data_IF_933897913705
#
_entry.id   IF_933897913705
#
_cell.length_a   1.000
_cell.length_b   1.000
_cell.length_c   1.000
_cell.angle_alpha   90.00
_cell.angle_beta   90.00
_cell.angle_gamma   90.00
#
_symmetry.space_group_name_H-M   'P 1'
#
loop_
_entity.id
_entity.type
_entity.pdbx_description
1 polymer ?
#
# COMPACT_ATOMS: atom_id res chain seq x y z
N UNK A 1 3.81 -5.25 17.83
CA UNK A 1 3.20 -5.82 17.30
C UNK A 1 2.32 -4.75 16.29
N UNK A 2 2.47 -5.21 15.07
CA UNK A 2 1.73 -4.45 14.20
C UNK A 2 0.26 -4.90 14.19
N UNK A 3 -1.21 -4.09 14.10
CA UNK A 3 -2.60 -4.87 13.75
C UNK A 3 -3.03 -4.03 12.36
N UNK A 4 -3.91 -4.72 12.06
CA UNK A 4 -4.49 -4.28 10.57
C UNK A 4 -5.77 -3.19 11.30
N UNK A 5 -5.85 -2.32 10.44
CA UNK A 5 -7.04 -1.85 10.88
C UNK A 5 -8.35 -2.10 11.27
N UNK A 6 -8.60 -3.27 10.44
CA UNK A 6 -9.95 -3.99 11.27
C UNK A 6 -9.91 -4.66 12.36
N UNK A 7 -8.80 -4.95 13.03
CA UNK A 7 -8.66 -5.62 13.99
C UNK A 7 -7.99 -4.32 15.02
N UNK A 8 -7.97 -3.14 14.54
CA UNK A 8 -7.94 -1.69 15.53
C UNK A 8 -9.22 -1.68 15.92
N UNK A 9 -10.22 -1.89 15.05
CA UNK A 9 -11.76 -1.77 14.99
C UNK A 9 -11.97 -2.11 16.10
N UNK A 10 -11.89 -3.34 17.31
CA UNK A 10 -12.08 -3.93 18.38
C UNK A 10 -12.12 -3.05 19.58
N UNK A 11 -10.97 -2.10 18.99
CA UNK A 11 -10.20 -1.19 20.52
C UNK A 11 -10.93 0.01 20.27
N UNK A 12 -11.88 0.55 19.24
CA UNK A 12 -12.60 1.74 18.90
C UNK A 12 -13.21 2.34 20.50
N UNK A 13 -13.15 3.14 20.65
CA UNK A 13 -13.60 4.11 21.89
C UNK A 13 -15.11 4.41 21.85
N UNK A 14 -16.01 4.55 20.31
CA UNK A 14 -16.86 5.24 20.04
C UNK A 14 -17.30 4.72 18.86
N UNK A 15 -19.02 4.46 18.29
CA UNK A 15 -19.49 3.89 17.41
C UNK A 15 -19.14 5.06 15.95
N UNK A 16 -18.78 5.94 16.72
CA UNK A 16 -18.50 6.52 14.89
C UNK A 16 -17.15 6.54 14.40
N UNK A 17 -16.17 6.46 15.74
CA UNK A 17 -14.74 6.22 15.44
C UNK A 17 -14.56 4.50 14.39
N UNK A 18 -15.48 3.01 14.87
CA UNK A 18 -15.57 1.73 14.76
C UNK A 18 -16.34 2.48 13.06
N UNK A 19 -17.32 2.96 12.68
CA UNK A 19 -17.74 3.33 11.27
C UNK A 19 -16.74 4.03 10.53
N UNK A 20 -15.71 4.62 10.89
CA UNK A 20 -14.53 5.34 10.65
C UNK A 20 -13.74 4.59 9.84
N UNK A 21 -13.07 3.68 10.86
CA UNK A 21 -12.30 2.45 10.58
C UNK A 21 -12.51 1.33 9.93
N UNK A 22 -14.18 0.57 9.78
CA UNK A 22 -14.51 -0.18 8.95
C UNK A 22 -14.39 0.23 7.55
N UNK A 23 -14.74 1.77 6.99
CA UNK A 23 -14.81 2.52 6.25
C UNK A 23 -13.61 2.73 5.09
N UNK A 24 -12.57 2.96 5.94
CA UNK A 24 -11.30 2.82 5.67
C UNK A 24 -10.62 1.51 5.19
N UNK A 25 -10.92 0.34 6.37
CA UNK A 25 -10.64 -1.18 5.83
C UNK A 25 -11.62 -1.60 4.75
N UNK A 26 -12.71 -1.09 4.27
CA UNK A 26 -12.70 -1.73 3.35
C UNK A 26 -12.34 -1.52 1.47
N UNK A 27 -11.08 -1.02 1.65
CA UNK A 27 -10.38 -1.01 0.54
C UNK A 27 -9.41 -2.12 0.65
N UNK A 28 -9.07 -2.83 -0.50
CA UNK A 28 -8.54 -4.61 -0.36
C UNK A 28 -6.88 -3.66 0.17
N UNK A 29 -6.63 -2.38 0.38
CA UNK A 29 -4.77 -2.63 0.36
C UNK A 29 -4.99 -2.15 2.04
N UNK A 30 -5.85 -1.49 2.48
CA UNK A 30 -6.08 -0.90 3.67
C UNK A 30 -6.39 -2.00 4.94
N UNK A 31 -7.36 -3.02 4.13
CA UNK A 31 -8.06 -4.34 4.86
C UNK A 31 -6.59 -5.15 5.68
N UNK A 32 -5.59 -5.30 4.88
CA UNK A 32 -4.59 -6.28 5.12
C UNK A 32 -3.03 -5.45 5.71
N UNK A 33 -2.87 -4.20 5.35
CA UNK A 33 -1.86 -3.19 5.48
C UNK A 33 -1.75 -3.43 6.59
N UNK A 34 -0.45 -3.70 7.88
CA UNK A 34 -0.92 -3.88 9.53
C UNK A 34 -0.07 -2.00 9.60
N UNK A 35 -0.33 -1.86 10.57
CA UNK A 35 0.04 -0.54 11.59
C UNK A 35 0.83 -0.44 12.48
N UNK A 36 1.84 -0.53 12.70
CA UNK A 36 2.94 -0.08 14.32
C UNK A 36 2.63 1.25 14.54
N UNK A 37 1.64 0.90 16.11
CA UNK A 37 2.23 2.46 16.62
C UNK A 37 3.47 2.77 17.23
N UNK A 38 3.75 4.38 16.76
CA UNK A 38 4.88 4.49 17.27
C UNK A 38 4.33 5.52 18.44
N UNK A 39 5.58 5.96 19.37
CA UNK A 39 5.50 7.15 20.01
C UNK A 39 6.09 8.44 19.76
N UNK A 40 6.24 9.82 19.53
CA UNK A 40 6.74 10.55 18.66
C UNK A 40 6.37 10.45 17.41
N UNK A 41 7.10 11.30 16.46
CA UNK A 41 7.03 12.00 15.25
C UNK A 41 7.48 10.71 14.03
N UNK A 42 8.71 10.13 14.40
CA UNK A 42 9.85 9.44 13.62
C UNK A 42 9.98 7.85 13.92
N UNK A 43 10.16 7.19 13.13
CA UNK A 43 10.45 6.00 13.43
C UNK A 43 11.70 5.97 13.35
N UNK A 44 12.93 5.52 14.05
CA UNK A 44 14.41 5.03 13.36
C UNK A 44 14.28 3.43 13.61
N UNK A 45 14.97 3.34 12.49
CA UNK A 45 15.17 1.59 12.18
C UNK A 45 16.84 1.44 11.42
N UNK A 46 17.29 0.26 11.53
CA UNK A 46 18.64 -0.29 10.92
C UNK A 46 18.20 -1.30 10.02
N UNK A 47 18.45 -0.96 8.86
CA UNK A 47 18.32 -2.06 7.76
C UNK A 47 19.38 -2.06 7.34
N UNK A 48 19.72 -3.60 6.76
CA UNK A 48 20.89 -4.51 6.75
C UNK A 48 20.71 -4.23 4.89
N UNK A 49 22.18 -3.73 4.10
CA UNK A 49 21.96 -3.71 3.06
C UNK A 49 22.85 -5.01 2.75
N UNK A 50 24.15 -5.33 2.92
CA UNK A 50 24.92 -6.47 3.16
C UNK A 50 24.96 -7.48 4.22
N UNK A 51 25.30 -8.55 3.91
CA UNK A 51 25.98 -9.64 5.06
C UNK A 51 27.24 -9.87 4.64
N UNK A 52 27.93 -9.80 6.04
CA UNK A 52 29.51 -10.06 5.88
C UNK A 52 29.27 -11.74 5.27
N UNK A 53 30.61 -11.61 4.63
CA UNK A 53 31.23 -13.05 3.98
C UNK A 53 31.77 -14.05 5.08
N UNK A 54 30.91 -15.13 4.74
CA UNK A 54 31.38 -16.53 5.62
C UNK A 54 32.17 -17.28 4.85
N UNK A 55 33.07 -18.09 5.02
CA UNK A 55 33.87 -19.32 4.52
C UNK A 55 34.41 -20.10 5.05
N UNK A 56 34.71 -21.01 4.29
CA UNK A 56 35.22 -22.31 5.02
C UNK A 56 37.07 -22.24 5.04
N UNK A 57 37.43 -22.91 5.68
CA UNK A 57 38.96 -22.36 6.05
C UNK A 57 39.48 -24.27 6.26
N UNK A 58 41.02 -24.19 5.35
CA UNK A 58 41.87 -25.67 5.85
C UNK A 58 42.42 -25.41 7.23
N UNK A 59 42.74 -26.54 8.07
CA UNK A 59 43.45 -26.55 9.37
C UNK A 59 44.29 -25.52 8.95
N UNK A 60 45.03 -24.74 10.34
CA UNK A 60 46.25 -23.79 10.43
C UNK A 60 45.75 -22.09 9.58
N UNK A 61 44.80 -22.04 8.38
CA UNK A 61 44.30 -21.25 7.70
C UNK A 61 43.92 -20.57 8.48
N UNK A 62 43.67 -18.84 8.33
CA UNK A 62 43.10 -17.10 9.04
C UNK A 62 41.97 -17.49 8.26
N UNK A 63 40.68 -17.09 8.86
CA UNK A 63 39.63 -16.79 8.54
C UNK A 63 39.77 -15.60 8.00
N UNK A 64 38.67 -14.79 6.84
CA UNK A 64 39.22 -13.93 6.38
C UNK A 64 38.03 -12.94 7.32
N UNK A 65 38.56 -11.59 7.94
CA UNK A 65 37.62 -10.67 8.23
C UNK A 65 36.84 -9.97 7.36
N UNK A 66 35.03 -9.88 7.66
CA UNK A 66 34.55 -9.47 6.61
C UNK A 66 32.98 -8.87 7.68
N UNK A 67 32.68 -7.56 7.57
CA UNK A 67 31.86 -6.78 8.10
C UNK A 67 30.67 -6.56 7.35
N UNK A 68 28.98 -6.69 8.19
CA UNK A 68 27.96 -6.26 6.94
C UNK A 68 27.72 -5.23 7.12
N UNK A 69 26.85 -4.52 6.17
CA UNK A 69 26.58 -2.81 6.18
C UNK A 69 25.45 -2.36 6.42
N UNK A 70 25.31 -2.13 7.26
CA UNK A 70 24.04 -1.34 7.94
C UNK A 70 23.80 0.10 7.98
N UNK A 71 22.39 0.45 6.69
CA UNK A 71 22.43 1.45 7.37
C UNK A 71 21.12 1.61 8.29
N UNK A 72 21.12 3.32 8.76
CA UNK A 72 20.67 3.39 9.44
C UNK A 72 19.14 4.78 8.65
N UNK A 73 18.34 4.39 8.55
CA UNK A 73 17.08 4.74 7.78
C UNK A 73 15.82 5.05 9.03
N UNK A 74 14.93 6.45 8.71
CA UNK A 74 14.30 7.51 9.49
C UNK A 74 13.29 7.55 8.96
N UNK A 75 12.14 7.36 8.96
CA UNK A 75 10.76 7.17 8.66
C UNK A 75 9.81 8.56 9.97
N UNK A 76 9.55 9.72 8.91
CA UNK A 76 8.72 10.10 9.70
C UNK A 76 6.95 10.23 9.64
N UNK A 77 6.18 10.61 10.86
CA UNK A 77 4.54 10.83 10.38
C UNK A 77 4.44 12.03 9.43
N UNK A 78 3.49 12.00 8.76
CA UNK A 78 2.63 12.59 8.18
C UNK A 78 1.08 13.20 8.65
N UNK A 79 0.94 14.36 9.02
CA UNK A 79 -0.37 14.50 9.51
C UNK A 79 -1.61 14.56 8.29
N UNK A 80 -2.23 13.54 8.40
CA UNK A 80 -3.44 13.45 7.28
C UNK A 80 -4.82 13.66 7.43
N UNK A 81 -5.68 14.25 7.27
CA UNK A 81 -6.76 14.50 7.93
C UNK A 81 -7.47 15.46 7.37
N UNK A 82 -8.64 16.11 7.58
CA UNK A 82 -9.43 17.10 7.20
C UNK A 82 -10.25 17.67 7.68
N UNK A 83 -10.87 19.15 7.63
CA UNK A 83 -12.34 19.60 8.45
C UNK A 83 -13.34 19.31 7.07
N UNK A 84 -14.57 18.72 7.91
CA UNK A 84 -15.71 18.49 6.87
C UNK A 84 -16.39 19.64 7.50
N UNK A 85 -17.15 20.39 7.11
CA UNK A 85 -18.20 21.67 7.27
C UNK A 85 -19.51 21.32 6.82
N UNK A 86 -20.35 21.27 7.67
CA UNK A 86 -21.88 21.07 7.31
C UNK A 86 -22.86 22.01 7.83
N UNK A 87 -23.39 23.11 6.37
CA UNK A 87 -24.87 24.19 6.75
C UNK A 87 -25.24 23.26 8.09
N UNK A 88 -25.59 24.40 8.82
CA UNK A 88 -26.47 23.88 10.27
C UNK A 88 -28.17 23.83 9.59
N UNK A 89 -28.50 24.76 8.52
CA UNK A 89 -29.69 24.72 7.80
C UNK A 89 -29.82 23.45 6.93
N UNK A 90 -29.03 22.71 6.25
CA UNK A 90 -28.72 21.50 5.81
C UNK A 90 -29.27 20.39 6.97
N UNK A 91 -28.37 20.23 7.89
CA UNK A 91 -28.86 19.12 9.58
C UNK A 91 -30.07 19.38 10.14
N UNK A 92 -30.84 21.04 9.39
CA UNK A 92 -32.23 21.39 10.37
C UNK A 92 -32.97 20.67 9.12
N UNK A 93 -32.79 20.78 7.81
CA UNK A 93 -33.75 20.38 6.84
C UNK A 93 -33.62 18.45 6.36
N UNK A 94 -32.72 17.94 6.53
CA UNK A 94 -32.36 16.58 6.18
C UNK A 94 -32.01 16.06 7.40
N UNK A 95 -31.58 16.28 8.37
CA UNK A 95 -31.70 15.56 9.92
C UNK A 95 -29.84 15.01 9.61
N UNK A 96 -30.20 13.91 10.84
CA UNK A 96 -28.75 13.72 11.25
C UNK A 96 -28.13 13.17 10.21
N UNK A 97 -28.69 12.21 9.35
CA UNK A 97 -28.35 11.10 8.21
C UNK A 97 -27.60 11.83 7.37
N UNK A 98 -27.91 13.23 6.74
CA UNK A 98 -26.61 14.46 5.89
C UNK A 98 -25.25 14.15 6.50
N UNK A 99 -25.54 14.54 7.97
CA UNK A 99 -24.22 14.40 8.52
C UNK A 99 -23.25 13.24 8.43
N UNK A 100 -23.63 12.16 8.71
CA UNK A 100 -23.14 10.43 8.84
C UNK A 100 -22.71 10.27 6.89
N UNK A 101 -23.62 10.78 6.25
CA UNK A 101 -23.51 10.51 4.37
C UNK A 101 -21.72 11.50 4.00
N UNK A 102 -21.78 12.27 4.95
CA UNK A 102 -20.65 13.28 4.38
C UNK A 102 -19.35 12.89 4.88
N UNK A 103 -19.83 12.35 6.14
CA UNK A 103 -18.31 12.13 7.02
C UNK A 103 -17.88 10.22 6.18
N UNK A 104 -18.68 9.75 5.70
CA UNK A 104 -18.32 8.64 4.70
C UNK A 104 -17.89 8.73 3.67
N UNK A 105 -18.80 10.02 3.05
CA UNK A 105 -17.90 10.13 1.52
C UNK A 105 -16.63 11.16 2.05
N UNK A 106 -15.90 11.62 2.79
CA UNK A 106 -14.85 12.61 3.40
C UNK A 106 -13.68 10.62 3.58
N UNK A 107 -14.38 9.72 4.34
CA UNK A 107 -13.45 8.51 4.68
C UNK A 107 -13.10 8.05 3.71
N UNK A 108 -14.47 7.99 2.75
CA UNK A 108 -14.08 7.56 1.16
C UNK A 108 -12.73 8.02 0.38
N UNK A 109 -12.99 9.43 0.89
CA UNK A 109 -11.74 9.89 0.00
C UNK A 109 -10.28 10.03 0.64
N UNK A 110 -10.66 9.92 1.92
CA UNK A 110 -9.00 9.58 2.17
C UNK A 110 -8.72 8.80 2.03
N UNK A 111 -9.87 7.40 1.92
CA UNK A 111 -9.10 5.96 1.53
C UNK A 111 -8.13 6.30 0.37
N UNK A 112 -9.26 6.29 -0.37
CA UNK A 112 -8.78 6.74 -2.10
C UNK A 112 -6.94 7.53 -2.07
N UNK A 113 -7.39 8.54 -1.69
CA UNK A 113 -5.85 9.40 -1.82
C UNK A 113 -4.93 8.64 -0.62
N UNK A 114 -5.34 8.06 0.52
CA UNK A 114 -3.76 7.18 1.49
C UNK A 114 -3.24 6.22 0.42
N UNK A 115 -4.18 5.29 -0.29
CA UNK A 115 -4.28 4.52 -1.26
C UNK A 115 -2.99 4.85 -2.93
N UNK A 116 -3.59 6.58 -3.01
CA UNK A 116 -2.78 7.27 -4.10
C UNK A 116 -1.16 7.09 -3.41
N UNK A 117 -1.10 7.92 -2.12
CA UNK A 117 -0.03 8.26 -1.82
C UNK A 117 0.90 7.00 -1.09
N UNK A 118 0.18 5.88 -1.05
CA UNK A 118 1.03 4.53 -0.79
C UNK A 118 1.87 3.85 -2.16
N UNK A 119 1.16 4.05 -3.46
CA UNK A 119 1.89 3.97 -4.65
C UNK A 119 2.66 5.15 -4.74
N UNK A 120 2.06 6.22 -4.97
CA UNK A 120 3.02 7.44 -6.13
C UNK A 120 3.37 8.45 -4.92
N UNK A 121 3.37 8.66 -3.58
CA UNK A 121 3.60 9.35 -2.92
C UNK A 121 4.84 9.84 -2.99
N UNK A 122 5.32 11.21 -2.85
CA UNK A 122 6.65 11.77 -2.97
C UNK A 122 6.90 12.86 -1.87
N UNK A 123 7.72 11.78 -0.76
CA UNK A 123 8.24 13.54 -0.18
C UNK A 123 8.76 15.02 -0.47
N UNK A 124 9.51 14.64 -1.42
CA UNK A 124 10.35 15.62 -2.59
C UNK A 124 9.57 15.76 -3.48
N UNK A 125 8.38 15.69 -3.94
CA UNK A 125 7.39 16.41 -4.78
C UNK A 125 6.48 17.08 -4.18
N UNK A 126 6.36 16.69 -2.69
CA UNK A 126 4.66 17.24 -1.82
C UNK A 126 5.91 18.07 -0.69
N UNK A 127 6.96 18.57 -0.95
CA UNK A 127 7.72 19.27 0.26
C UNK A 127 7.24 19.04 1.44
N UNK A 128 7.77 17.75 1.29
CA UNK A 128 6.91 17.13 3.06
C UNK A 128 6.14 16.69 3.68
N UNK A 129 4.81 17.05 2.50
CA UNK A 129 4.06 17.23 3.07
C UNK A 129 2.92 15.28 2.71
N UNK A 130 3.58 14.29 2.27
CA UNK A 130 3.53 13.47 1.83
C UNK A 130 4.67 12.18 2.29
N UNK A 131 4.46 11.36 2.63
CA UNK A 131 5.83 9.92 2.71
C UNK A 131 5.70 9.64 1.31
N UNK A 132 7.38 9.32 1.05
CA UNK A 132 7.71 8.29 -0.01
C UNK A 132 6.78 6.97 -0.35
N UNK A 133 6.00 6.88 -1.35
CA UNK A 133 5.18 5.91 -1.46
C UNK A 133 6.35 4.52 -1.88
N UNK A 134 5.71 3.76 -2.28
CA UNK A 134 6.53 2.21 -3.05
C UNK A 134 7.41 3.02 -4.76
N UNK A 135 6.76 3.82 -4.99
CA UNK A 135 7.08 4.33 -6.63
C UNK A 135 8.88 5.06 -6.46
N UNK A 136 8.47 5.76 -5.41
CA UNK A 136 10.07 6.69 -5.05
C UNK A 136 10.96 5.80 -4.40
N UNK A 137 10.29 4.65 -3.88
CA UNK A 137 11.35 3.77 -2.97
C UNK A 137 12.00 3.21 -4.10
N UNK A 138 11.02 2.30 -4.81
CA UNK A 138 11.29 1.38 -6.19
C UNK A 138 11.66 2.09 -7.24
N UNK A 139 12.62 3.08 -7.51
CA UNK A 139 12.99 3.41 -8.79
C UNK A 139 13.55 2.15 -10.08
N UNK A 140 13.19 2.77 -11.48
CA UNK A 140 14.32 1.76 -12.16
C UNK A 140 15.09 1.55 -12.31
N UNK A 141 16.52 2.33 -11.12
CA UNK A 141 17.71 1.96 -11.35
C UNK A 141 17.97 0.76 -10.17
N UNK A 142 16.79 0.56 -9.56
CA UNK A 142 16.54 -0.19 -8.06
C UNK A 142 17.25 -1.68 -8.50
N UNK A 143 17.71 -2.51 -7.90
CA UNK A 143 17.72 -4.07 -8.05
C UNK A 143 16.59 -4.49 -7.82
N UNK A 144 15.85 -4.27 -7.18
CA UNK A 144 14.27 -4.51 -6.88
C UNK A 144 13.27 -4.09 -7.94
N UNK A 145 13.60 -3.73 -8.91
CA UNK A 145 13.19 -3.31 -10.50
C UNK A 145 13.25 -4.39 -11.50
N UNK A 146 12.15 -5.21 -12.00
CA UNK A 146 12.00 -6.37 -12.86
C UNK A 146 11.42 -5.11 -14.11
N UNK A 147 12.10 -5.67 -14.61
CA UNK A 147 11.51 -5.17 -16.05
C UNK A 147 10.81 -5.84 -17.24
N UNK A 148 9.60 -5.45 -17.33
CA UNK A 148 8.63 -6.60 -18.25
C UNK A 148 9.26 -6.97 -19.60
N UNK A 149 9.93 -7.98 -19.76
CA UNK A 149 10.39 -8.32 -20.90
C UNK A 149 9.95 -9.25 -22.53
N UNK A 150 8.51 -9.30 -22.56
CA UNK A 150 7.49 -9.35 -23.33
C UNK A 150 8.09 -8.89 -25.04
N UNK A 151 9.49 -8.97 -25.42
CA UNK A 151 9.59 -8.76 -26.50
C UNK A 151 9.14 -7.05 -26.83
N UNK A 152 8.82 -6.78 -27.89
CA UNK A 152 8.16 -5.66 -28.40
C UNK A 152 6.69 -5.35 -27.91
N UNK A 153 5.80 -6.10 -27.62
CA UNK A 153 4.55 -5.76 -27.17
C UNK A 153 4.39 -5.15 -26.04
N UNK A 154 5.21 -5.09 -25.36
CA UNK A 154 4.70 -4.75 -23.64
C UNK A 154 3.60 -5.36 -22.91
N UNK A 155 3.17 -6.47 -23.30
CA UNK A 155 2.12 -7.49 -22.49
C UNK A 155 2.69 -7.87 -21.27
N UNK A 156 2.27 -8.30 -19.87
CA UNK A 156 2.65 -8.95 -19.07
C UNK A 156 2.86 -10.58 -19.47
N UNK A 157 4.23 -10.60 -19.17
CA UNK A 157 4.88 -11.83 -18.71
C UNK A 157 4.87 -12.18 -17.70
N UNK A 158 4.49 -13.53 -17.96
CA UNK A 158 4.26 -14.40 -16.59
C UNK A 158 5.05 -14.84 -15.97
N UNK A 159 6.69 -14.80 -16.52
CA UNK A 159 8.05 -15.03 -16.04
C UNK A 159 8.80 -14.00 -15.49
N UNK A 160 8.11 -13.06 -16.00
CA UNK A 160 8.45 -11.93 -15.33
C UNK A 160 7.58 -11.63 -14.24
N UNK A 161 6.57 -11.89 -13.68
CA UNK A 161 5.86 -12.21 -12.26
C UNK A 161 6.26 -12.58 -11.88
N UNK A 162 6.97 -14.04 -11.84
CA UNK A 162 7.70 -15.08 -11.47
C UNK A 162 8.85 -14.23 -10.92
N UNK A 163 9.49 -13.88 -11.35
CA UNK A 163 11.26 -13.15 -11.43
C UNK A 163 10.58 -12.24 -9.96
N UNK A 164 9.42 -11.61 -10.20
CA UNK A 164 9.49 -10.51 -9.30
C UNK A 164 8.66 -10.67 -7.83
N UNK A 165 8.20 -11.85 -8.39
CA UNK A 165 7.55 -12.63 -7.04
C UNK A 165 8.76 -13.35 -6.30
N UNK A 166 9.94 -14.15 -6.91
CA UNK A 166 11.38 -14.45 -6.48
C UNK A 166 12.28 -13.18 -5.83
N UNK A 167 11.98 -12.01 -6.17
CA UNK A 167 12.83 -10.48 -5.92
C UNK A 167 12.56 -10.14 -4.33
N UNK A 168 11.23 -10.72 -3.88
CA UNK A 168 10.71 -10.10 -2.85
C UNK A 168 10.81 -11.43 -1.62
N UNK A 169 11.94 -11.24 -0.39
CA UNK A 169 11.70 -11.65 0.46
C UNK A 169 10.28 -12.20 1.48
N UNK A 170 9.51 -13.01 1.73
CA UNK A 170 8.69 -13.03 2.85
C UNK A 170 9.07 -14.21 3.90
N UNK A 171 9.83 -14.06 4.21
CA UNK A 171 10.03 -14.65 5.75
C UNK A 171 9.65 -13.47 6.96
N UNK A 172 8.51 -14.24 7.86
CA UNK A 172 7.87 -13.78 8.10
C UNK A 172 6.67 -12.41 7.91
N UNK A 173 6.68 -12.25 6.84
CA UNK A 173 5.73 -11.58 6.22
C UNK A 173 4.99 -12.17 5.26
N UNK A 174 3.85 -11.61 4.33
CA UNK A 174 3.11 -11.90 3.78
C UNK A 174 2.88 -11.53 2.47
N UNK A 175 3.22 -12.05 1.21
CA UNK A 175 3.40 -11.71 0.08
C UNK A 175 1.61 -10.98 -0.91
N UNK A 176 1.91 -9.73 -1.13
CA UNK A 176 0.50 -9.58 -2.13
C UNK A 176 0.93 -9.14 -3.64
N UNK A 177 -0.25 -9.09 -4.22
CA UNK A 177 0.51 -8.63 -5.88
C UNK A 177 -0.65 -7.31 -5.63
N UNK A 178 0.48 -6.14 -6.02
CA UNK A 178 -0.96 -4.82 -5.86
C UNK A 178 -0.81 -4.50 -7.53
N UNK A 179 -2.26 -4.33 -8.19
CA UNK A 179 -2.51 -4.40 -9.41
C UNK A 179 -3.58 -3.43 -9.96
N UNK A 180 -3.79 -3.02 -10.96
CA UNK A 180 -4.75 -2.32 -11.42
C UNK A 180 -5.85 -3.06 -11.79
N UNK A 181 -7.05 -2.74 -12.43
CA UNK A 181 -8.47 -3.91 -12.21
C UNK A 181 -8.23 -4.43 -13.68
N UNK A 182 -7.03 -3.38 -14.59
CA UNK A 182 -6.83 -3.83 -16.36
C UNK A 182 -5.94 -4.66 -16.19
N UNK A 183 -4.53 -4.26 -14.88
CA UNK A 183 -3.92 -5.50 -14.99
C UNK A 183 -4.29 -6.96 -14.62
N UNK A 184 -5.32 -6.80 -13.61
CA UNK A 184 -5.97 -8.02 -12.98
C UNK A 184 -6.52 -9.10 -14.92
N UNK A 185 -7.46 -8.11 -15.40
CA UNK A 185 -8.13 -8.47 -16.44
C UNK A 185 -7.09 -8.87 -17.63
N UNK A 186 -6.23 -8.69 -17.55
CA UNK A 186 -4.79 -9.08 -18.57
C UNK A 186 -4.49 -10.47 -17.96
N UNK A 187 -3.92 -10.52 -16.52
CA UNK A 187 -4.00 -12.28 -15.98
C UNK A 187 -4.69 -12.53 -16.13
N UNK A 188 -6.01 -12.66 -15.84
CA UNK A 188 -6.96 -13.32 -16.54
C UNK A 188 -6.99 -14.10 -17.87
N UNK A 189 -7.52 -12.88 -18.93
CA UNK A 189 -6.91 -13.16 -19.88
C UNK A 189 -6.50 -14.02 -20.26
N UNK A 190 -4.70 -13.86 -20.08
CA UNK A 190 -3.88 -14.83 -20.35
C UNK A 190 -3.83 -16.20 -19.86
N UNK A 191 -4.24 -16.39 -18.48
CA UNK A 191 -4.53 -17.56 -17.91
C UNK A 191 -5.89 -18.90 -18.49
N UNK A 192 -6.31 -18.04 -19.14
CA UNK A 192 -7.19 -18.89 -20.26
C UNK A 192 -6.76 -19.35 -20.94
N UNK A 193 -5.66 -18.58 -21.98
CA UNK A 193 -5.13 -19.35 -23.24
C UNK A 193 -4.81 -20.74 -22.89
N UNK A 194 -5.53 -21.74 -23.95
CA UNK A 194 -5.49 -23.14 -23.60
C UNK A 194 -4.20 -23.30 -23.63
N UNK A 195 -3.15 -22.82 -24.20
CA UNK A 195 -1.17 -22.65 -24.08
C UNK A 195 -0.79 -22.61 -22.50
N UNK A 196 -1.65 -21.90 -21.57
CA UNK A 196 -1.33 -21.32 -20.20
C UNK A 196 -1.95 -21.51 -19.03
N UNK A 197 -1.25 -22.67 -18.45
CA UNK A 197 -1.96 -22.87 -17.43
C UNK A 197 -1.51 -22.01 -15.89
N UNK A 198 -1.93 -21.30 -16.57
CA UNK A 198 -1.79 -19.47 -15.46
C UNK A 198 -1.38 -19.62 -13.85
N UNK A 199 -1.67 -21.11 -13.19
CA UNK A 199 -1.66 -20.81 -11.78
C UNK A 199 -3.03 -19.48 -11.33
N UNK A 200 -3.69 -19.46 -11.49
CA UNK A 200 -4.98 -18.25 -11.14
C UNK A 200 -6.30 -19.03 -11.09
N UNK A 201 -6.43 -18.79 -9.82
CA UNK A 201 -7.37 -19.30 -8.78
C UNK A 201 -8.35 -18.47 -8.08
N UNK A 202 -9.59 -18.67 -7.75
CA UNK A 202 -10.03 -17.57 -6.86
C UNK A 202 -10.41 -18.40 -5.68
N UNK A 203 -9.76 -17.63 -4.43
CA UNK A 203 -9.85 -18.41 -3.04
C UNK A 203 -10.75 -17.33 -1.95
N UNK A 204 -11.16 -17.77 -1.15
CA UNK A 204 -11.84 -16.91 0.15
C UNK A 204 -11.12 -16.67 1.17
N UNK A 205 -11.06 -15.24 1.43
CA UNK A 205 -10.25 -14.99 2.30
C UNK A 205 -10.40 -15.23 3.90
N UNK A 206 -9.37 -14.82 4.73
CA UNK A 206 -10.11 -14.76 6.02
C UNK A 206 -11.13 -14.43 6.32
N UNK A 207 -11.80 -13.23 6.02
CA UNK A 207 -13.17 -12.19 6.08
C UNK A 207 -14.34 -13.27 5.35
N UNK A 208 -13.92 -14.12 3.74
CA UNK A 208 -14.74 -14.69 3.21
C UNK A 208 -14.95 -13.87 2.24
N UNK A 209 -13.95 -13.37 1.62
CA UNK A 209 -13.87 -12.39 0.43
C UNK A 209 -13.16 -13.58 -0.86
N UNK A 210 -13.82 -13.32 -2.21
CA UNK A 210 -13.60 -13.74 -3.07
C UNK A 210 -12.29 -13.56 -3.50
N UNK A 211 -10.95 -13.62 -3.35
CA UNK A 211 -9.84 -12.72 -3.83
C UNK A 211 -9.25 -13.48 -5.07
N UNK A 212 -8.90 -12.93 -6.11
CA UNK A 212 -7.93 -13.37 -7.16
C UNK A 212 -6.96 -14.07 -6.55
N UNK A 213 -5.96 -15.34 -6.95
CA UNK A 213 -4.74 -15.76 -6.22
C UNK A 213 -3.81 -15.81 -7.38
N UNK A 214 -2.55 -15.46 -7.94
CA UNK A 214 -1.52 -15.99 -8.48
C UNK A 214 -0.72 -17.03 -7.53
N UNK A 215 -0.49 -18.62 -7.41
CA UNK A 215 -0.36 -19.56 -6.92
C UNK A 215 -0.47 -19.15 -5.41
N UNK A 216 0.53 -18.99 -4.79
CA UNK A 216 -0.21 -18.66 -3.23
C UNK A 216 -0.36 -17.21 -3.09
N UNK A 217 -0.20 -16.18 -3.85
CA UNK A 217 -0.19 -14.97 -3.70
C UNK A 217 -1.31 -14.15 -3.91
N UNK A 218 -1.63 -13.48 -2.92
CA UNK A 218 -3.80 -12.34 -3.37
C UNK A 218 -2.96 -11.70 -4.39
N UNK A 219 -4.06 -10.96 -5.15
CA UNK A 219 -4.14 -10.17 -5.53
C UNK A 219 -4.87 -8.90 -5.03
N UNK A 220 -4.39 -7.81 -4.37
CA UNK A 220 -5.26 -6.15 -4.43
C UNK A 220 -5.16 -5.78 -5.10
N UNK A 221 -6.25 -5.02 -5.48
CA UNK A 221 -6.88 -3.87 -6.59
C UNK A 221 -6.22 -2.45 -6.13
N UNK A 222 -5.99 -1.91 -6.45
CA UNK A 222 -5.71 -0.45 -6.56
C UNK A 222 -6.55 -0.08 -7.25
N UNK A 223 -6.61 0.99 -6.90
CA UNK A 223 -8.53 1.30 -8.34
C UNK A 223 -8.26 3.05 -8.46
N UNK A 224 -8.71 3.64 -7.68
CA UNK A 224 -8.50 5.07 -8.48
C UNK A 224 -8.50 6.03 -6.72
N UNK A 225 -7.59 7.32 -7.38
CA UNK A 225 -7.85 8.50 -6.58
C UNK A 225 -8.97 8.87 -6.39
N UNK A 226 -8.95 9.70 -5.38
CA UNK A 226 -9.85 10.87 -4.88
C UNK A 226 -10.89 12.08 -6.34
N UNK A 227 -9.56 11.89 -7.14
CA UNK A 227 -10.30 12.56 -8.57
C UNK A 227 -10.96 11.31 -9.46
N UNK A 228 -11.14 10.20 -9.19
CA UNK A 228 -11.57 9.22 -10.18
C UNK A 228 -10.44 9.22 -11.28
N UNK A 229 -9.25 9.43 -11.23
CA UNK A 229 -7.99 8.80 -11.63
C UNK A 229 -7.60 7.62 -11.07
N UNK A 230 -6.86 6.22 -12.12
CA UNK A 230 -6.30 5.41 -11.64
C UNK A 230 -5.24 5.45 -11.40
N UNK A 231 -5.08 5.21 -10.36
CA UNK A 231 -3.35 5.12 -9.57
C UNK A 231 -2.40 4.28 -10.06
N UNK A 232 -3.17 3.13 -10.45
CA UNK A 232 -2.11 2.38 -11.05
C UNK A 232 -2.64 2.28 -13.07
N UNK A 233 -2.83 3.56 -13.65
CA UNK A 233 -3.33 3.83 -14.78
C UNK A 233 -1.87 4.04 -15.69
N UNK A 234 -2.48 3.36 -17.26
CA UNK A 234 -1.39 3.68 -17.66
C UNK A 234 -0.95 4.85 -18.23
N UNK A 235 -0.24 5.50 -17.19
CA UNK A 235 0.03 7.18 -17.08
C UNK A 235 2.07 6.86 -17.06
N UNK A 236 2.86 5.74 -17.15
CA UNK A 236 4.00 5.46 -17.12
C UNK A 236 4.25 6.00 -18.63
N UNK A 237 5.57 5.75 -18.73
CA UNK A 237 6.22 6.54 -20.37
C UNK A 237 5.92 4.84 -21.22
N UNK A 238 5.39 5.77 -22.62
CA UNK A 238 5.26 4.49 -23.12
C UNK A 238 3.56 3.69 -23.51
N UNK A 239 2.65 4.60 -22.36
CA UNK A 239 1.60 4.22 -22.05
C UNK A 239 1.45 3.04 -21.42
N UNK A 240 2.71 3.12 -20.05
CA UNK A 240 2.43 1.56 -19.84
C UNK A 240 2.28 1.93 -18.06
N UNK A 241 1.93 0.66 -17.03
CA UNK A 241 2.15 0.92 -16.21
C UNK A 241 3.03 -0.26 -15.20
N UNK A 242 2.56 -0.24 -13.74
CA UNK A 242 3.59 -1.01 -13.32
C UNK A 242 2.73 -1.89 -12.23
N UNK A 243 2.70 -2.90 -11.85
CA UNK A 243 2.82 -3.85 -11.07
C UNK A 243 3.66 -4.24 -9.58
N UNK A 244 2.90 -4.36 -8.50
CA UNK A 244 4.41 -4.15 -7.38
C UNK A 244 3.74 -5.47 -6.39
N UNK A 245 5.08 -6.41 -6.27
CA UNK A 245 5.07 -7.24 -5.08
C UNK A 245 5.18 -6.61 -3.96
N UNK A 246 4.35 -7.19 -2.82
CA UNK A 246 4.94 -6.38 -1.84
C UNK A 246 4.57 -7.62 -0.46
N UNK A 247 5.73 -7.28 0.56
CA UNK A 247 5.38 -8.39 1.22
C UNK A 247 5.13 -7.63 2.63
N UNK A 248 4.27 -7.84 3.30
CA UNK A 248 3.54 -6.84 4.68
C UNK A 248 3.89 -8.20 6.06
N UNK A 249 4.13 -7.00 6.59
CA UNK A 249 4.73 -7.85 8.02
C UNK A 249 5.50 -7.04 9.13
N UNK A 250 5.67 -7.09 10.23
CA UNK A 250 6.55 -6.19 11.89
C UNK A 250 7.89 -5.87 10.65
N UNK A 251 8.67 -6.91 10.15
CA UNK A 251 10.00 -6.67 9.27
C UNK A 251 10.66 -5.94 8.22
N UNK A 252 9.17 -6.02 7.38
CA UNK A 252 9.00 -5.77 6.26
C UNK A 252 7.76 -4.23 5.70
N UNK A 253 7.10 -4.54 4.96
CA UNK A 253 6.43 -3.04 4.69
C UNK A 253 4.83 -3.15 5.97
N UNK A 254 5.17 -1.95 6.43
CA UNK A 254 4.26 -1.58 7.46
C UNK A 254 4.20 -0.20 7.68
N UNK A 255 2.40 0.44 7.76
CA UNK A 255 2.08 1.83 8.17
C UNK A 255 2.71 1.79 9.77
N UNK A 256 2.91 2.94 9.33
CA UNK A 256 3.08 3.62 10.78
C UNK A 256 2.15 4.63 11.10
N UNK A 257 1.80 4.37 12.38
CA UNK A 257 0.94 5.69 12.71
C UNK A 257 1.32 5.86 14.26
N UNK A 258 0.66 7.19 15.10
CA UNK A 258 0.71 7.58 16.07
C UNK A 258 -0.61 7.66 16.89
N UNK A 259 -0.91 6.99 17.83
CA UNK A 259 -2.72 6.82 17.90
C UNK A 259 -3.38 5.73 17.03
N UNK A 260 -4.98 6.00 17.37
CA UNK A 260 -5.91 5.91 15.81
C UNK A 260 -6.51 7.08 15.33
N UNK A 261 -7.20 6.65 14.87
CA UNK A 261 -8.10 8.42 13.73
C UNK A 261 -8.86 8.90 14.82
N UNK A 262 -8.43 10.09 14.91
CA UNK A 262 -9.26 10.77 16.12
C UNK A 262 -10.56 11.42 15.11
N UNK A 263 -11.33 11.94 15.35
CA UNK A 263 -12.81 12.42 15.33
C UNK A 263 -12.92 13.06 16.32
N UNK A 264 -13.62 14.43 15.92
CA UNK A 264 -13.30 15.46 16.89
C UNK A 264 -14.75 16.69 16.30
N UNK A 265 -15.82 16.81 17.00
CA UNK A 265 -16.35 18.01 17.24
C UNK A 265 -15.96 19.15 17.46
N UNK A 266 -15.88 19.93 16.45
CA UNK A 266 -15.16 21.32 17.02
C UNK A 266 -16.63 22.48 17.37
N UNK A 267 -17.33 21.91 16.87
CA UNK A 267 -19.18 22.79 16.80
C UNK A 267 -18.85 23.73 15.76
N UNK A 268 -19.93 24.86 16.24
CA UNK A 268 -20.10 26.09 15.08
C UNK A 268 -18.92 27.10 14.70
N UNK A 269 -18.77 27.15 13.66
CA UNK A 269 -17.72 28.11 12.89
C UNK A 269 -18.04 29.16 13.36
N UNK A 270 -17.21 30.18 13.90
CA UNK A 270 -17.32 31.68 14.37
C UNK A 270 -17.94 32.69 13.06
N UNK A 271 -17.12 31.89 11.58
CA UNK A 271 -17.28 32.87 10.60
C UNK A 271 -18.76 32.78 9.87
N UNK A 272 -19.38 31.16 9.94
CA UNK A 272 -20.26 30.64 9.32
C UNK A 272 -20.59 29.99 10.20
N UNK A 273 -22.90 29.71 10.44
CA UNK A 273 -23.46 28.72 10.77
C UNK A 273 -23.00 27.41 9.96
N UNK A 274 -22.14 27.17 10.44
CA UNK A 274 -21.37 25.44 9.92
C UNK A 274 -21.13 24.73 10.87
N UNK A 275 -21.36 23.54 11.08
CA UNK A 275 -21.15 22.38 12.11
C UNK A 275 -19.29 21.74 11.76
N UNK A 276 -18.46 22.07 12.23
CA UNK A 276 -17.22 21.46 11.89
C UNK A 276 -17.17 20.39 12.29
N UNK A 277 -16.70 19.51 11.69
CA UNK A 277 -15.97 17.99 12.29
C UNK A 277 -14.97 18.03 11.31
N UNK A 278 -13.44 17.57 11.94
CA UNK A 278 -12.23 17.39 11.88
C UNK A 278 -12.18 15.82 12.29
N UNK A 279 -11.32 15.62 11.40
CA UNK A 279 -10.61 13.96 11.35
C UNK A 279 -9.25 13.98 10.71
N UNK A 280 -8.73 13.43 11.56
CA UNK A 280 -7.28 13.36 11.46
C UNK A 280 -6.83 11.91 12.21
N UNK A 281 -5.27 12.19 11.35
CA UNK A 281 -4.66 10.83 11.58
C UNK A 281 -3.29 10.84 11.09
N UNK A 282 -1.88 10.45 12.38
CA UNK A 282 -0.89 10.76 11.71
C UNK A 282 -0.48 9.38 11.26
N UNK A 283 0.10 9.34 10.12
CA UNK A 283 0.56 8.10 9.10
C UNK A 283 1.38 8.40 8.71
N UNK A 284 2.27 6.99 8.22
CA UNK A 284 3.50 6.84 7.47
C UNK A 284 3.83 5.68 7.04
N UNK A 285 4.91 5.43 6.51
CA UNK A 285 5.20 4.24 5.57
C UNK A 285 6.70 3.98 6.02
N UNK A 286 6.73 2.36 6.64
CA UNK A 286 8.17 1.78 6.57
C UNK A 286 8.46 0.79 5.94
N UNK A 287 9.71 0.33 5.09
CA UNK A 287 10.18 -0.20 4.50
C UNK A 287 11.25 -1.17 5.20
N UNK A 288 11.22 -2.14 5.96
CA UNK A 288 12.31 -1.99 6.84
C UNK A 288 13.09 -3.29 6.34
N UNK A 289 12.98 -3.73 5.26
CA UNK A 289 13.90 -4.54 4.50
C UNK A 289 13.54 -4.22 2.76
N UNK A 290 14.75 -4.18 2.08
CA UNK A 290 14.82 -3.71 1.15
C UNK A 290 14.50 -4.61 -0.29
N UNK A 291 14.17 -5.90 0.34
CA UNK A 291 13.70 -6.94 -0.28
C UNK A 291 12.05 -7.00 0.05
N UNK A 292 11.81 -6.35 0.39
CA UNK A 292 9.87 -6.52 0.81
C UNK A 292 9.25 -5.90 0.03
N UNK A 293 9.92 -5.40 -1.20
CA UNK A 293 8.83 -4.94 -2.51
C UNK A 293 9.57 -5.21 -3.77
N UNK A 294 9.06 -5.77 -4.65
CA UNK A 294 9.30 -5.43 -5.80
C UNK A 294 8.38 -5.19 -6.99
N UNK A 295 9.19 -4.46 -7.81
CA UNK A 295 8.34 -3.26 -9.30
C UNK A 295 8.63 -4.11 -10.56
N UNK A 296 7.47 -4.83 -10.87
CA UNK A 296 7.33 -4.92 -12.25
C UNK A 296 6.70 -3.92 -12.98
N UNK A 297 7.70 -3.11 -14.18
CA UNK A 297 7.41 -2.17 -14.97
C UNK A 297 7.22 -2.36 -16.39
N UNK A 298 6.75 -1.42 -17.14
CA UNK A 298 6.43 -1.50 -18.72
C UNK A 298 5.39 -2.48 -18.81
N UNK A 299 4.35 -2.82 -18.39
CA UNK A 299 3.51 -3.44 -18.88
C UNK A 299 1.94 -2.41 -19.29
N UNK A 300 1.74 -3.11 -21.09
CA UNK A 300 0.52 -2.65 -21.28
C UNK A 300 -0.38 -3.38 -20.51
N UNK A 301 -1.64 -2.57 -19.76
CA UNK A 301 -2.68 -3.57 -19.63
C UNK A 301 -3.74 -3.48 -20.14
N UNK A 302 -3.67 -2.90 -21.65
CA UNK A 302 -4.65 -3.23 -22.89
C UNK A 302 -4.56 -5.22 -23.05
N UNK A 303 -3.00 -5.52 -23.31
CA UNK A 303 -2.98 -6.44 -23.98
C UNK A 303 -3.08 -7.82 -23.16
N UNK A 304 -3.34 -8.87 -23.21
CA UNK A 304 -3.68 -10.24 -22.32
C UNK A 304 -1.91 -10.64 -21.98
N UNK A 305 -1.82 -10.94 -20.69
CA UNK A 305 -0.68 -11.31 -20.51
C UNK A 305 -0.30 -12.78 -21.42
N UNK A 306 0.93 -13.03 -21.33
CA UNK A 306 1.78 -14.20 -22.26
C UNK A 306 2.81 -15.15 -21.19
N UNK A 307 3.49 -16.16 -21.89
CA UNK A 307 4.12 -17.10 -21.09
C UNK A 307 5.62 -16.16 -20.66
#
# INVERSE_FOLDING_TARGET
>A
MSLTLLQQGQFATSGEQLAIIQELAAGDLLSVLPFRSIEGNSLRYRREESLPSVGFRHVNAALEESYGEISMQSEALHLYGGDLRVDRAILQLEGPEAKAWNIQARVRAMRHDFERAFIKGSEAASNGLEFDGLQARVKETSSQYVANQSGNSGALSFRALDEALDAVDAVGGQKYILCSKAARRALTAGSRDAGINGGIHIMADELGRQRTMYGDTPLLIVDRDQTNAEILGATEANNTTSLYVVSFGDTHVTGLQNGTISVRELGESSAKPEMVTRIEWYCGLAVMNGRSVARLGKIDPTLAAIA
#
